data_IF_023845485728
#
_entry.id   IF_023845485728
#
_cell.length_a   1.000
_cell.length_b   1.000
_cell.length_c   1.000
_cell.angle_alpha   90.00
_cell.angle_beta   90.00
_cell.angle_gamma   90.00
#
_symmetry.space_group_name_H-M   'P 1'
#
loop_
_entity.id
_entity.type
_entity.pdbx_description
1 polymer ?
#
# COMPACT_ATOMS: atom_id res chain seq x y z
N UNK A 1 15.90 -5.64 0.46
CA UNK A 1 15.61 -5.01 1.87
C UNK A 1 14.25 -6.28 2.08
N UNK A 2 14.48 -6.80 3.64
CA UNK A 2 13.19 -8.32 4.03
C UNK A 2 13.21 -8.96 2.65
N UNK A 3 14.34 -9.63 2.52
CA UNK A 3 14.41 -10.58 1.46
C UNK A 3 14.14 -10.47 0.36
N UNK A 4 13.64 -9.36 -0.13
CA UNK A 4 13.63 -8.93 -1.59
C UNK A 4 14.08 -8.38 -2.01
N UNK A 5 14.44 -8.50 -3.49
CA UNK A 5 15.24 -7.55 -4.58
C UNK A 5 14.50 -6.68 -5.42
N UNK A 6 14.90 -5.41 -4.99
CA UNK A 6 14.32 -3.86 -5.20
C UNK A 6 15.04 -3.47 -6.71
N UNK A 7 14.68 -2.92 -7.64
CA UNK A 7 15.37 -2.69 -8.44
C UNK A 7 14.62 -0.89 -8.88
N UNK A 8 16.04 0.04 -8.64
CA UNK A 8 14.99 1.22 -8.39
C UNK A 8 16.35 2.67 -9.08
N UNK A 9 15.15 3.42 -9.98
CA UNK A 9 16.23 4.32 -11.01
C UNK A 9 16.39 5.46 -9.72
N UNK A 10 18.09 5.42 -9.14
CA UNK A 10 18.24 6.09 -8.54
C UNK A 10 18.49 7.83 -8.86
N UNK A 11 18.70 8.07 -10.66
CA UNK A 11 19.16 9.29 -11.42
C UNK A 11 18.16 10.04 -11.24
N UNK A 12 16.89 9.21 -12.01
CA UNK A 12 15.50 9.42 -12.67
C UNK A 12 14.26 9.35 -12.07
N UNK A 13 14.15 8.56 -10.65
CA UNK A 13 13.29 7.86 -10.33
C UNK A 13 13.06 9.69 -9.19
N UNK A 14 11.30 8.66 -8.92
CA UNK A 14 11.02 9.46 -8.18
C UNK A 14 11.71 9.33 -6.52
N UNK A 15 12.08 10.00 -5.68
CA UNK A 15 12.50 10.12 -4.15
C UNK A 15 13.51 9.04 -4.35
N UNK A 16 14.71 8.93 -4.59
CA UNK A 16 15.66 7.94 -4.75
C UNK A 16 15.40 6.68 -5.10
N UNK A 17 14.13 6.29 -5.49
CA UNK A 17 13.99 5.17 -6.70
C UNK A 17 12.82 4.13 -5.44
N UNK A 18 13.24 4.60 -3.76
CA UNK A 18 13.08 3.49 -3.11
C UNK A 18 12.11 4.31 -1.73
N UNK A 19 11.43 3.73 -1.24
CA UNK A 19 10.74 4.12 -0.01
C UNK A 19 11.22 3.72 1.03
N UNK A 20 12.49 3.58 1.95
CA UNK A 20 12.61 3.24 2.60
C UNK A 20 12.02 3.44 3.89
N UNK A 21 11.69 4.34 4.43
CA UNK A 21 10.90 4.72 5.72
C UNK A 21 9.31 3.85 5.69
N UNK A 22 9.21 2.78 4.42
CA UNK A 22 8.21 2.20 4.80
C UNK A 22 8.90 0.58 5.15
N UNK A 23 9.94 0.64 5.42
CA UNK A 23 10.68 -0.91 5.19
C UNK A 23 10.08 -1.58 6.85
N UNK A 24 9.86 -1.19 7.71
CA UNK A 24 9.00 -1.97 8.77
C UNK A 24 7.72 -2.19 8.65
N UNK A 25 6.87 -1.53 8.05
CA UNK A 25 5.25 -2.16 7.59
C UNK A 25 5.58 -2.67 5.95
N UNK A 26 6.48 -2.84 5.33
CA UNK A 26 6.81 -4.33 4.37
C UNK A 26 7.17 -5.19 4.84
N UNK A 27 7.94 -5.16 5.70
CA UNK A 27 8.83 -6.43 6.94
C UNK A 27 6.86 -6.80 7.58
N UNK A 28 6.20 -6.69 8.12
CA UNK A 28 5.61 -6.70 9.33
C UNK A 28 3.79 -7.11 8.27
N UNK A 29 3.73 -6.75 6.77
CA UNK A 29 2.87 -7.16 6.02
C UNK A 29 3.19 -8.62 5.36
N UNK A 30 4.73 -8.68 4.63
CA UNK A 30 5.02 -9.60 4.33
C UNK A 30 4.94 -11.11 5.31
N UNK A 31 4.97 -10.68 6.85
CA UNK A 31 4.63 -12.11 7.63
C UNK A 31 3.31 -12.22 7.76
N UNK A 32 2.46 -11.76 6.83
CA UNK A 32 1.17 -12.23 6.92
C UNK A 32 0.74 -12.89 5.32
N UNK A 33 2.05 -12.29 4.52
CA UNK A 33 1.44 -13.20 3.23
C UNK A 33 1.90 -14.39 2.47
N UNK A 34 2.42 -15.17 3.45
CA UNK A 34 2.85 -17.21 3.33
C UNK A 34 1.57 -17.48 2.78
N UNK A 35 1.41 -17.54 1.47
CA UNK A 35 0.51 -19.21 0.32
C UNK A 35 -0.75 -17.50 0.26
N UNK A 36 -0.79 -16.43 0.25
CA UNK A 36 -1.82 -15.70 0.17
C UNK A 36 -1.89 -14.57 -1.17
N UNK A 37 -2.94 -14.57 -2.09
CA UNK A 37 -3.07 -13.84 -3.17
C UNK A 37 -3.24 -12.14 -2.57
N UNK A 38 -2.19 -11.43 -3.34
CA UNK A 38 -2.15 -10.12 -2.92
C UNK A 38 -2.21 -9.14 -3.72
N UNK A 39 -2.73 -8.23 -3.66
CA UNK A 39 -2.81 -6.48 -4.56
C UNK A 39 -1.89 -5.86 -3.34
N UNK A 40 -1.44 -5.19 -4.85
CA UNK A 40 -0.49 -4.16 -4.35
C UNK A 40 -0.75 -2.44 -5.14
N UNK A 41 -1.45 -1.78 -4.23
CA UNK A 41 -1.54 -0.56 -5.37
C UNK A 41 -1.60 0.52 -4.88
N UNK A 42 -0.93 1.45 -5.96
CA UNK A 42 0.28 2.66 -6.10
C UNK A 42 1.50 1.63 -5.61
N UNK A 43 1.80 0.66 -6.36
CA UNK A 43 3.09 -0.36 -5.86
C UNK A 43 4.01 0.32 -6.13
N UNK A 44 4.11 1.08 -7.12
CA UNK A 44 5.69 2.44 -7.42
C UNK A 44 6.50 0.77 -7.90
N UNK A 45 7.70 0.82 -7.69
CA UNK A 45 8.46 -0.43 -7.60
C UNK A 45 8.47 -1.39 -6.97
N UNK A 46 7.43 -1.47 -6.58
CA UNK A 46 6.83 -2.90 -5.83
C UNK A 46 7.08 -3.09 -4.32
N UNK A 47 7.05 -2.01 -3.19
CA UNK A 47 7.92 -2.11 -2.02
C UNK A 47 6.87 -3.21 -1.02
N UNK A 48 5.77 -3.24 -0.73
CA UNK A 48 5.48 -4.17 -0.04
C UNK A 48 5.25 -5.29 -1.15
N UNK A 49 4.34 -5.74 -2.44
CA UNK A 49 4.55 -6.66 -3.33
C UNK A 49 5.35 -7.51 -3.48
N UNK A 50 6.66 -7.16 -3.43
CA UNK A 50 8.17 -7.85 -4.25
C UNK A 50 8.48 -8.40 -2.24
N UNK A 51 8.65 -7.62 -1.65
CA UNK A 51 8.50 -8.20 0.05
C UNK A 51 7.54 -9.28 0.53
N UNK A 52 5.92 -9.39 0.14
CA UNK A 52 5.14 -10.64 -0.23
C UNK A 52 5.90 -11.09 -0.81
N UNK A 53 6.09 -11.47 -2.12
CA UNK A 53 7.13 -12.52 -2.84
C UNK A 53 7.75 -12.83 -2.27
N UNK A 54 8.80 -13.13 -1.41
CA UNK A 54 9.67 -13.31 -1.33
C UNK A 54 9.30 -13.88 0.54
N UNK A 55 8.46 -13.43 0.99
CA UNK A 55 7.83 -14.15 2.15
C UNK A 55 7.04 -15.27 1.93
N UNK A 56 6.65 -15.92 0.36
CA UNK A 56 5.82 -16.48 0.09
C UNK A 56 4.84 -16.68 -0.48
N UNK A 57 4.30 -15.57 -0.78
CA UNK A 57 2.97 -14.79 -1.52
C UNK A 57 2.65 -16.29 -2.36
N UNK A 58 1.05 -16.38 -2.51
CA UNK A 58 1.71 -17.49 -3.69
C UNK A 58 1.11 -16.47 -5.07
N UNK A 59 0.64 -15.14 -5.18
CA UNK A 59 0.40 -14.45 -6.21
C UNK A 59 0.74 -13.22 -6.00
N UNK A 60 0.92 -11.95 -6.44
CA UNK A 60 1.07 -11.02 -6.40
C UNK A 60 1.01 -9.63 -7.75
N UNK A 61 -0.72 -9.32 -7.56
CA UNK A 61 -0.88 -8.16 -8.62
C UNK A 61 -0.41 -6.98 -8.03
N UNK A 62 0.31 -6.16 -9.08
CA UNK A 62 0.35 -4.76 -8.76
C UNK A 62 0.05 -3.58 -10.07
N UNK A 63 -0.39 -2.46 -9.14
CA UNK A 63 -0.85 -1.62 -9.73
C UNK A 63 -0.39 -0.47 -9.89
N UNK A 64 -0.08 0.03 -10.70
CA UNK A 64 0.67 1.38 -10.47
C UNK A 64 0.37 2.21 -11.99
N UNK A 65 0.53 3.59 -12.60
CA UNK A 65 0.10 4.52 -13.49
C UNK A 65 1.31 4.32 -14.23
N UNK A 66 2.60 4.25 -13.75
CA UNK A 66 3.68 4.43 -14.11
C UNK A 66 4.29 3.15 -14.60
N UNK A 67 4.34 2.92 -16.21
CA UNK A 67 4.96 1.98 -17.25
C UNK A 67 6.78 1.74 -16.14
N UNK A 68 7.02 2.51 -16.33
CA UNK A 68 8.90 2.02 -16.27
C UNK A 68 8.72 1.73 -14.27
N UNK A 69 7.59 2.42 -13.80
CA UNK A 69 7.88 1.12 -12.27
C UNK A 69 7.49 -0.07 -12.28
N UNK A 70 6.38 -0.37 -13.16
CA UNK A 70 6.31 -1.45 -13.33
C UNK A 70 7.12 -2.58 -13.73
N UNK A 71 7.96 -2.22 -15.12
CA UNK A 71 8.97 -2.57 -15.50
C UNK A 71 9.84 -3.38 -14.56
N UNK A 72 10.35 -2.25 -13.19
CA UNK A 72 11.21 -2.71 -12.36
C UNK A 72 11.26 -3.82 -11.22
N UNK A 73 9.61 -3.55 -11.09
CA UNK A 73 8.61 -4.93 -10.22
C UNK A 73 8.80 -6.02 -11.09
N UNK A 74 8.97 -6.38 -12.43
CA UNK A 74 9.53 -7.37 -13.25
C UNK A 74 10.76 -7.73 -13.07
N UNK A 75 11.59 -6.81 -13.49
CA UNK A 75 13.14 -7.03 -12.92
C UNK A 75 13.65 -7.38 -11.51
N UNK A 76 12.82 -7.27 -10.35
CA UNK A 76 13.03 -7.28 -9.55
C UNK A 76 12.35 -8.53 -8.90
N UNK A 77 11.18 -9.22 -9.44
CA UNK A 77 10.58 -10.44 -9.76
C UNK A 77 11.32 -11.80 -10.42
N UNK A 78 11.73 -11.20 -11.34
CA UNK A 78 13.11 -12.12 -11.96
C UNK A 78 14.39 -12.58 -11.20
N UNK A 79 14.60 -11.41 -11.15
CA UNK A 79 16.21 -11.85 -10.23
C UNK A 79 15.50 -12.75 -8.83
N UNK A 80 14.76 -12.59 -8.97
CA UNK A 80 14.04 -13.45 -7.55
C UNK A 80 13.74 -15.39 -8.11
N UNK A 81 13.56 -15.60 -9.12
CA UNK A 81 13.20 -16.28 -9.33
C UNK A 81 11.11 -16.34 -9.77
N UNK A 82 10.71 -15.51 -9.40
CA UNK A 82 9.21 -15.06 -9.05
C UNK A 82 8.48 -15.05 -10.13
N UNK A 83 8.92 -14.66 -11.56
CA UNK A 83 8.20 -14.07 -12.57
C UNK A 83 6.65 -14.59 -12.72
N UNK A 84 6.20 -15.78 -12.62
CA UNK A 84 5.26 -16.62 -12.40
C UNK A 84 4.36 -16.40 -11.50
N UNK A 85 4.92 -15.62 -10.61
CA UNK A 85 3.82 -15.25 -9.38
C UNK A 85 3.40 -14.11 -9.18
N UNK A 86 3.67 -13.03 -10.12
CA UNK A 86 3.59 -11.79 -10.52
C UNK A 86 2.22 -11.30 -11.79
N UNK A 87 1.52 -10.46 -11.59
CA UNK A 87 0.52 -9.52 -12.16
C UNK A 87 0.82 -8.37 -12.19
N UNK A 88 1.18 -7.66 -13.48
CA UNK A 88 1.27 -5.91 -13.15
C UNK A 88 0.10 -5.20 -14.24
N UNK A 89 -0.75 -4.41 -13.49
CA UNK A 89 -1.60 -3.62 -14.11
C UNK A 89 -1.42 -2.10 -14.35
N UNK A 90 -1.52 -1.78 -15.37
CA UNK A 90 -1.10 -0.84 -15.76
C UNK A 90 -2.33 0.82 -15.77
N UNK A 91 -2.24 1.51 -14.55
CA UNK A 91 -3.70 2.31 -14.68
C UNK A 91 -4.14 3.09 -13.28
N UNK A 92 -5.35 3.91 -13.62
CA UNK A 92 -5.65 4.59 -12.52
C UNK A 92 -5.86 3.28 -11.28
N UNK A 93 -5.10 3.36 -9.92
CA UNK A 93 -5.81 2.93 -9.02
C UNK A 93 -7.01 2.90 -9.02
N UNK A 94 -7.79 3.89 -8.60
CA UNK A 94 -9.48 4.19 -8.13
C UNK A 94 -10.03 3.44 -9.94
N UNK A 95 -9.86 3.46 -11.02
CA UNK A 95 -10.41 2.97 -11.69
C UNK A 95 -10.41 1.45 -11.91
N UNK A 96 -9.11 0.70 -11.75
CA UNK A 96 -8.75 -0.53 -11.80
C UNK A 96 -9.22 -1.77 -10.40
N UNK A 97 -9.23 -0.72 -9.15
CA UNK A 97 -10.15 -1.80 -8.37
C UNK A 97 -11.28 -1.20 -8.51
N UNK A 98 -11.91 -0.56 -9.12
CA UNK A 98 -13.38 -0.60 -9.57
C UNK A 98 -13.64 -1.87 -10.58
N UNK A 99 -12.89 -2.10 -11.27
CA UNK A 99 -12.80 -2.95 -12.73
C UNK A 99 -12.70 -4.42 -11.80
N UNK A 100 -11.78 -4.60 -11.08
CA UNK A 100 -11.49 -5.76 -10.13
C UNK A 100 -12.79 -6.26 -9.81
N UNK A 101 -13.43 -5.06 -8.46
CA UNK A 101 -14.66 -5.19 -7.79
C UNK A 101 -15.84 -5.90 -9.22
N UNK A 102 -15.37 -5.00 -9.78
CA UNK A 102 -16.90 -5.96 -10.93
C UNK A 102 -16.41 -7.45 -11.64
N UNK A 103 -15.35 -7.76 -11.70
CA UNK A 103 -14.98 -9.19 -12.02
C UNK A 103 -14.62 -10.23 -11.24
N UNK A 104 -15.42 -9.95 -9.91
CA UNK A 104 -15.46 -10.71 -8.56
C UNK A 104 -13.98 -11.71 -8.09
N UNK A 105 -12.87 -10.40 -8.86
CA UNK A 105 -11.44 -10.58 -8.25
C UNK A 105 -11.37 -10.05 -6.86
N UNK A 106 -10.71 -11.22 -5.87
CA UNK A 106 -10.39 -11.37 -4.19
C UNK A 106 -9.24 -11.77 -4.15
N UNK A 107 -8.68 -10.85 -2.87
CA UNK A 107 -7.73 -10.74 -2.79
C UNK A 107 -7.55 -11.22 -0.94
N UNK A 108 -6.69 -12.02 -0.35
CA UNK A 108 -6.27 -12.08 0.75
C UNK A 108 -5.36 -10.70 1.58
N UNK A 109 -5.03 -10.10 1.30
CA UNK A 109 -4.21 -9.06 1.26
C UNK A 109 -4.39 -8.28 0.06
N UNK A 110 -5.34 -6.96 0.64
CA UNK A 110 -4.96 -5.52 -0.41
C UNK A 110 -4.23 -4.35 0.72
N UNK A 111 -3.53 -3.86 -0.35
CA UNK A 111 -2.65 -2.88 0.41
C UNK A 111 -2.64 -1.83 -0.89
N UNK A 112 -3.05 -0.71 -0.16
CA UNK A 112 -2.73 0.94 -0.67
C UNK A 112 -2.56 1.95 0.21
N UNK A 113 -1.01 2.13 -1.15
CA UNK A 113 0.01 3.09 -0.07
C UNK A 113 0.25 4.39 -0.97
N UNK A 114 -0.87 5.34 -1.31
CA UNK A 114 -1.17 6.47 -2.56
C UNK A 114 -0.31 7.38 -2.16
N UNK A 115 -0.22 8.41 -3.42
CA UNK A 115 0.77 9.70 -2.78
C UNK A 115 -0.18 10.27 -2.05
N UNK A 116 0.51 12.02 -1.18
CA UNK A 116 0.04 11.85 -0.28
C UNK A 116 -1.64 13.07 -1.37
N UNK A 117 -3.27 12.76 -0.93
CA UNK A 117 -3.78 13.20 -1.10
C UNK A 117 -4.09 14.24 -0.17
N UNK A 118 -3.59 15.13 0.72
CA UNK A 118 -3.96 16.09 1.35
C UNK A 118 -1.80 16.73 1.55
N UNK A 119 -2.42 17.69 0.91
CA UNK A 119 -1.10 18.78 0.03
C UNK A 119 -1.10 19.90 1.09
N UNK A 120 -2.06 19.89 1.14
CA UNK A 120 -2.27 21.86 1.78
C UNK A 120 -3.82 21.81 2.91
N UNK A 121 -3.70 22.33 3.79
CA UNK A 121 -5.11 22.99 4.53
C UNK A 121 -5.75 23.00 3.97
N UNK A 122 -5.96 23.48 2.52
CA UNK A 122 -7.12 23.73 1.74
C UNK A 122 -7.83 22.37 1.24
N UNK A 123 -6.72 21.68 0.82
CA UNK A 123 -7.23 19.98 0.67
C UNK A 123 -7.87 19.03 1.71
N UNK A 124 -7.36 19.37 2.77
CA UNK A 124 -7.88 18.40 3.94
C UNK A 124 -9.09 17.41 3.76
N UNK A 125 -10.06 18.30 3.62
CA UNK A 125 -11.28 17.55 3.21
C UNK A 125 -11.66 16.84 2.14
N UNK A 126 -11.04 17.43 1.14
CA UNK A 126 -11.57 16.31 -0.38
C UNK A 126 -10.19 15.58 -0.10
N UNK A 127 -8.84 15.35 0.75
CA UNK A 127 -8.20 14.34 0.63
C UNK A 127 -8.23 13.04 1.41
N UNK A 128 -9.20 13.39 2.50
CA UNK A 128 -9.80 12.49 3.64
C UNK A 128 -11.25 11.93 2.80
N UNK A 129 -11.74 12.42 2.02
CA UNK A 129 -12.73 11.76 1.13
C UNK A 129 -11.95 11.03 0.15
N UNK A 130 -10.90 11.12 -0.50
CA UNK A 130 -10.38 10.07 -1.32
C UNK A 130 -9.70 9.19 -0.16
N UNK A 131 -8.99 9.35 0.82
CA UNK A 131 -8.62 8.18 1.72
C UNK A 131 -9.94 7.23 1.81
N UNK A 132 -11.31 7.80 2.27
CA UNK A 132 -12.51 7.03 2.34
C UNK A 132 -13.05 6.65 0.95
N UNK A 133 -12.60 7.11 0.15
CA UNK A 133 -13.24 6.03 -1.20
C UNK A 133 -12.29 5.09 -1.94
N UNK A 134 -10.98 5.32 -1.31
CA UNK A 134 -9.49 4.33 -1.78
C UNK A 134 -10.22 3.16 -0.55
N UNK A 135 -10.52 3.54 0.75
CA UNK A 135 -10.65 2.19 2.14
C UNK A 135 -11.90 1.48 1.37
N UNK A 136 -12.67 2.13 1.07
CA UNK A 136 -14.19 1.84 0.28
C UNK A 136 -14.07 0.16 -0.67
N UNK A 137 -13.33 0.66 -1.78
CA UNK A 137 -13.03 0.24 -3.20
C UNK A 137 -12.21 -1.08 -2.26
N UNK A 138 -11.11 -0.51 -1.97
CA UNK A 138 -9.82 -1.74 -1.24
C UNK A 138 -10.69 -3.28 -0.55
N UNK A 139 -11.85 -2.45 0.48
CA UNK A 139 -12.41 -3.38 1.62
C UNK A 139 -13.32 -4.37 0.75
N UNK A 140 -13.71 -3.96 -0.30
CA UNK A 140 -15.01 -4.76 -0.99
C UNK A 140 -13.91 -5.64 -2.29
N UNK A 141 -12.29 -5.51 -2.12
CA UNK A 141 -11.51 -6.49 -2.40
C UNK A 141 -11.32 -8.10 -1.85
N UNK A 142 -11.68 -7.81 -0.82
CA UNK A 142 -10.93 -8.23 0.47
C UNK A 142 -11.49 -9.79 0.57
N UNK A 143 -11.07 -10.95 0.32
CA UNK A 143 -11.80 -11.86 1.26
C UNK A 143 -12.25 -12.19 2.58
N UNK A 144 -12.98 -13.28 2.96
CA UNK A 144 -13.86 -12.93 4.33
C UNK A 144 -12.18 -13.37 5.19
N UNK A 145 -12.01 -12.84 6.36
CA UNK A 145 -11.18 -12.71 7.02
C UNK A 145 -9.99 -12.51 6.50
N UNK A 146 -9.96 -11.62 5.75
CA UNK A 146 -8.78 -10.79 5.11
C UNK A 146 -7.98 -9.60 5.44
N UNK A 147 -6.69 -9.40 5.04
CA UNK A 147 -6.30 -8.24 5.36
C UNK A 147 -6.35 -7.19 4.91
N UNK A 148 -6.78 -6.27 5.00
CA UNK A 148 -6.43 -4.55 4.51
C UNK A 148 -5.34 -3.68 5.35
N UNK A 149 -4.72 -3.17 4.19
CA UNK A 149 -3.34 -2.51 4.64
C UNK A 149 -3.80 -0.81 4.06
N UNK A 150 -4.12 0.23 4.53
CA UNK A 150 -4.01 1.49 4.09
C UNK A 150 -2.93 2.63 4.76
N UNK A 151 -1.97 3.18 3.91
CA UNK A 151 -1.35 4.10 3.94
C UNK A 151 -1.82 5.28 3.64
N UNK A 152 -0.80 6.41 4.83
CA UNK A 152 -0.93 7.44 4.29
C UNK A 152 0.49 8.72 4.60
N UNK A 153 1.15 9.22 3.64
CA UNK A 153 1.96 10.03 4.09
C UNK A 153 1.80 11.56 3.85
N UNK A 154 0.68 11.88 3.69
CA UNK A 154 -0.19 13.15 4.28
C UNK A 154 0.99 13.49 5.42
N UNK A 155 1.43 14.60 5.71
CA UNK A 155 1.31 15.35 7.49
C UNK A 155 0.19 16.02 7.74
N UNK A 156 -0.77 16.62 7.16
CA UNK A 156 -1.55 17.21 7.49
C UNK A 156 -2.96 16.13 7.83
N UNK A 157 -3.16 14.94 7.41
CA UNK A 157 -4.08 14.33 7.68
C UNK A 157 -3.33 13.37 9.16
N UNK A 158 -3.26 13.96 10.16
CA UNK A 158 -3.55 13.04 11.30
C UNK A 158 -3.55 11.61 11.28
N UNK A 159 -2.79 10.89 12.30
CA UNK A 159 -3.17 9.50 12.32
C UNK A 159 -5.00 9.02 12.49
N UNK A 160 -5.78 10.01 13.68
CA UNK A 160 -7.19 10.14 14.17
C UNK A 160 -7.73 10.40 12.79
N UNK A 161 -7.81 11.31 12.05
CA UNK A 161 -8.82 11.99 10.26
C UNK A 161 -8.44 10.82 9.51
N UNK A 162 -6.66 10.36 9.45
CA UNK A 162 -6.88 9.22 8.58
C UNK A 162 -7.49 7.96 9.12
N UNK A 163 -7.25 7.46 10.52
CA UNK A 163 -8.16 6.69 10.58
C UNK A 163 -9.69 6.65 10.49
N UNK A 164 -9.98 7.67 11.02
CA UNK A 164 -11.72 7.86 11.10
C UNK A 164 -12.17 7.96 9.42
N UNK A 165 -11.30 8.44 8.32
CA UNK A 165 -11.62 8.00 7.00
C UNK A 165 -11.90 7.08 6.79
N UNK A 166 -10.53 6.23 6.87
CA UNK A 166 -10.58 4.86 6.59
C UNK A 166 -11.97 3.77 7.12
N UNK A 167 -11.59 3.57 8.14
CA UNK A 167 -13.21 3.36 9.24
C UNK A 167 -14.55 3.84 8.50
N UNK A 168 -15.24 4.71 7.88
CA UNK A 168 -15.97 4.95 7.40
C UNK A 168 -15.94 4.52 5.82
N UNK A 169 -14.83 4.39 5.40
CA UNK A 169 -14.54 4.21 3.98
C UNK A 169 -15.15 2.41 4.46
N UNK A 170 -14.44 1.77 4.90
CA UNK A 170 -14.70 0.32 5.24
C UNK A 170 -16.14 0.30 5.48
N UNK A 171 -16.58 0.94 6.72
CA UNK A 171 -17.90 0.43 6.71
C UNK A 171 -18.94 0.71 5.40
N UNK A 172 -18.56 1.60 5.04
CA UNK A 172 -19.66 2.42 3.14
C UNK A 172 -19.31 1.12 2.51
N UNK A 173 -18.21 0.72 2.46
CA UNK A 173 -18.16 -0.97 1.59
C UNK A 173 -18.59 -2.27 2.29
N UNK A 174 -19.18 -1.94 3.11
CA UNK A 174 -20.41 -2.95 3.98
C UNK A 174 -19.68 -3.85 4.47
N UNK A 175 -18.21 -3.67 5.25
CA UNK A 175 -17.36 -4.43 5.77
C UNK A 175 -17.22 -3.97 7.20
N UNK A 176 -16.73 -5.18 8.27
CA UNK A 176 -16.49 -4.83 9.56
C UNK A 176 -14.97 -5.06 10.02
N UNK A 177 -14.17 -5.06 11.02
CA UNK A 177 -12.90 -5.22 11.02
C UNK A 177 -12.33 -5.01 11.91
N UNK A 178 -10.64 -5.43 12.57
CA UNK A 178 -10.25 -5.39 14.01
C UNK A 178 -8.81 -4.03 13.15
N UNK A 179 -8.42 -3.36 13.79
CA UNK A 179 -7.34 -2.91 13.23
C UNK A 179 -6.27 -4.11 14.41
N UNK A 180 -5.21 -4.12 13.57
CA UNK A 180 -4.43 -5.07 14.19
C UNK A 180 -3.07 -4.59 14.08
N UNK A 181 -2.29 -3.48 13.25
CA UNK A 181 -1.72 -2.77 13.55
C UNK A 181 -1.53 -1.65 12.54
N UNK A 182 -0.80 -0.65 13.97
CA UNK A 182 -0.68 0.79 12.89
C UNK A 182 1.13 1.00 13.16
N UNK A 183 1.51 1.22 12.02
CA UNK A 183 2.97 1.49 11.31
C UNK A 183 2.95 2.92 11.39
N UNK A 184 4.64 3.18 11.42
CA UNK A 184 5.44 4.64 10.93
C UNK A 184 6.36 4.51 10.20
N UNK A 185 7.21 5.29 10.01
CA UNK A 185 8.05 5.58 9.40
C UNK A 185 9.23 4.81 10.45
N UNK A 186 10.08 4.00 9.12
CA UNK A 186 11.08 2.96 10.27
C UNK A 186 12.46 4.01 10.46
N UNK A 187 12.67 2.92 11.97
CA UNK A 187 13.68 3.84 13.25
C UNK A 187 14.92 4.63 12.14
N UNK A 188 15.20 4.39 10.87
CA UNK A 188 16.25 4.60 10.12
C UNK A 188 15.26 6.44 9.47
N UNK A 189 14.47 6.40 10.23
CA UNK A 189 13.95 7.70 9.55
C UNK A 189 13.12 8.59 10.73
N UNK A 190 14.73 8.60 11.87
CA UNK A 190 14.01 9.33 13.09
C UNK A 190 14.05 10.59 13.25
N UNK A 191 12.25 11.03 14.30
CA UNK A 191 12.07 12.15 14.58
C UNK A 191 12.59 13.07 15.40
N UNK A 192 12.97 14.34 14.76
CA UNK A 192 13.72 15.30 15.64
C UNK A 192 13.08 16.31 16.71
N UNK A 193 13.66 15.80 17.72
CA UNK A 193 12.50 16.19 18.84
C UNK A 193 11.98 17.84 19.24
N UNK A 194 12.45 18.71 17.91
CA UNK A 194 12.17 20.27 18.20
C UNK A 194 11.38 20.16 16.75
N UNK A 195 10.95 19.56 16.13
CA UNK A 195 10.28 19.01 14.30
C UNK A 195 8.88 18.12 15.29
N UNK A 196 8.03 18.25 16.05
CA UNK A 196 7.22 17.73 16.60
C UNK A 196 5.84 16.95 15.29
N UNK A 197 5.77 17.67 14.53
CA UNK A 197 4.88 17.30 13.76
C UNK A 197 5.60 16.48 11.92
N UNK A 198 6.69 15.29 12.66
CA UNK A 198 7.51 14.46 11.55
C UNK A 198 6.70 12.87 11.48
N UNK A 199 5.61 12.52 12.04
CA UNK A 199 4.44 11.96 12.21
C UNK A 199 4.06 11.98 10.42
N UNK A 200 4.72 11.60 9.45
CA UNK A 200 3.92 12.00 8.30
C UNK A 200 3.77 11.13 7.71
N UNK A 201 4.39 9.67 7.86
CA UNK A 201 4.21 8.22 7.43
C UNK A 201 3.07 7.33 8.53
N UNK A 202 1.56 6.72 8.21
CA UNK A 202 0.76 6.28 8.77
C UNK A 202 0.24 5.09 7.52
N UNK A 203 0.44 3.78 8.80
CA UNK A 203 0.12 2.59 8.12
C UNK A 203 -0.84 2.00 8.97
N UNK A 204 -1.69 1.56 8.28
CA UNK A 204 -3.04 1.01 9.61
C UNK A 204 -3.66 -0.46 8.90
N UNK A 205 -3.39 -1.32 9.45
CA UNK A 205 -3.55 -2.78 9.27
C UNK A 205 -5.02 -3.28 9.91
N UNK A 206 -5.63 -3.61 8.95
CA UNK A 206 -6.86 -4.06 9.20
C UNK A 206 -7.51 -5.90 9.17
N UNK A 207 -7.86 -6.72 9.84
CA UNK A 207 -8.33 -7.57 9.60
C UNK A 207 -10.06 -7.28 9.42
N UNK A 208 -11.09 -7.76 8.04
CA UNK A 208 -12.24 -7.97 7.73
C UNK A 208 -12.54 -9.06 7.90
#
# INVERSE_FOLDING_TARGET
MNGAIYKADVISGQKTGLFYDQRQNHKFVASLAGGKAVLDVFCHVGGFGLAAIAAGASNVSFVDSSASALELVGVGAAEMKKSDSINTIRGDAFAVMKELANSDHFYDIVICDPPAFVTSRNSLQSGLRAYEKMAKLASSLIRGNGVLVLCSCSQLADLIKFRNACVRGIGRGGRRGKLIYTGFAAADHPMHLQLLDNSYLKSLVFRL
#
